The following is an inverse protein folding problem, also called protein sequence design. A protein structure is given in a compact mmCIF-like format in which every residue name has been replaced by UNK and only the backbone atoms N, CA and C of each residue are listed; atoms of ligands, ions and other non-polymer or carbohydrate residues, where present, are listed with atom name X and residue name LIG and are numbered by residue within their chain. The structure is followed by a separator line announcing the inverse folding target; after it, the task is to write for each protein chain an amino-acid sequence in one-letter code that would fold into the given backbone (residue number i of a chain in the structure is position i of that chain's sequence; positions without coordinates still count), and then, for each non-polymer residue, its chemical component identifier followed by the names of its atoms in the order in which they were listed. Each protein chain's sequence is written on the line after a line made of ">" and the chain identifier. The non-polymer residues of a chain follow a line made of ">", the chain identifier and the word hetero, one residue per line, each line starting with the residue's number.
data_IF_761220879607
#
_entry.id   IF_761220879607
#
_cell.length_a   1.000
_cell.length_b   1.000
_cell.length_c   1.000
_cell.angle_alpha   90.00
_cell.angle_beta   90.00
_cell.angle_gamma   90.00
#
_symmetry.space_group_name_H-M   'P 1'
#
loop_
_entity.id
_entity.type
_entity.pdbx_description
1 polymer ?
#
# COMPACT_ATOMS: atom_id res chain seq x y z
N UNK A 1 14.61 -7.64 2.47
CA UNK A 1 14.81 -9.23 3.32
C UNK A 1 16.73 -9.33 3.68
N UNK A 2 15.95 -9.73 4.77
CA UNK A 2 17.83 -10.02 5.56
C UNK A 2 18.09 -11.08 5.06
N UNK A 3 19.32 -10.98 4.87
CA UNK A 3 19.94 -12.45 4.69
C UNK A 3 19.66 -14.07 4.84
N UNK A 4 18.37 -14.12 5.98
CA UNK A 4 17.94 -15.21 5.87
C UNK A 4 16.37 -15.03 5.49
N UNK A 5 16.21 -14.38 4.64
CA UNK A 5 14.81 -14.56 3.86
C UNK A 5 13.91 -13.74 4.82
N UNK A 6 14.08 -13.07 5.78
CA UNK A 6 12.91 -12.48 6.73
C UNK A 6 12.40 -11.43 6.40
N UNK A 7 11.92 -10.35 7.27
CA UNK A 7 11.44 -9.30 7.22
C UNK A 7 12.00 -8.57 8.13
N UNK A 8 12.27 -7.30 7.97
CA UNK A 8 13.15 -6.59 8.87
C UNK A 8 11.56 -6.17 9.46
N UNK A 9 11.61 -5.59 11.07
CA UNK A 9 10.90 -5.17 12.10
C UNK A 9 12.25 -4.27 12.97
N UNK A 10 11.34 -2.82 13.37
CA UNK A 10 11.94 -1.97 14.08
C UNK A 10 12.64 -3.26 15.82
N UNK A 11 13.79 -2.92 16.32
CA UNK A 11 13.92 -3.73 17.70
C UNK A 11 13.12 -3.42 18.72
N UNK A 12 12.77 -2.10 18.62
CA UNK A 12 11.62 -1.47 19.85
C UNK A 12 10.58 -0.25 19.09
N UNK A 13 9.73 -0.66 19.52
CA UNK A 13 8.47 0.16 19.35
C UNK A 13 8.62 1.75 19.74
N UNK A 14 8.55 2.82 19.23
CA UNK A 14 9.18 3.95 19.39
C UNK A 14 7.48 4.38 20.40
N UNK A 15 7.32 4.99 21.17
CA UNK A 15 6.38 5.32 22.66
C UNK A 15 5.92 7.09 21.64
N UNK A 16 4.76 7.34 21.38
CA UNK A 16 4.78 8.80 21.21
C UNK A 16 4.28 9.34 22.58
N UNK A 17 4.43 10.26 23.19
CA UNK A 17 4.06 10.75 23.98
C UNK A 17 2.58 11.32 24.01
N UNK A 18 1.97 11.07 24.97
CA UNK A 18 0.34 11.46 25.66
C UNK A 18 -0.04 12.85 25.04
N UNK A 19 0.77 13.65 25.25
CA UNK A 19 0.73 15.14 24.95
C UNK A 19 0.57 15.43 23.45
N UNK A 20 1.14 14.77 22.43
CA UNK A 20 1.27 14.64 20.81
C UNK A 20 0.00 14.40 20.95
N UNK A 21 -0.91 13.21 21.25
CA UNK A 21 -2.14 13.05 21.22
C UNK A 21 -3.50 13.87 21.43
N UNK A 22 -3.04 14.88 22.28
CA UNK A 22 -4.01 16.10 23.15
C UNK A 22 -4.24 16.93 22.06
N UNK A 23 -3.11 16.84 20.95
CA UNK A 23 -3.14 18.14 20.24
C UNK A 23 -2.70 17.71 18.79
N UNK A 24 -3.09 16.53 18.85
CA UNK A 24 -3.31 16.03 16.91
C UNK A 24 -3.78 16.45 15.99
N UNK A 25 -5.14 17.09 16.22
CA UNK A 25 -6.43 17.73 15.66
C UNK A 25 -5.50 18.87 15.26
N UNK A 26 -4.69 19.46 16.01
CA UNK A 26 -3.91 21.18 14.97
C UNK A 26 -2.89 20.36 14.08
N UNK A 27 -2.65 19.43 14.03
CA UNK A 27 -1.45 18.85 12.80
C UNK A 27 -2.11 18.39 11.41
N UNK A 28 -1.01 18.79 10.60
CA UNK A 28 -1.26 18.30 9.02
C UNK A 28 -0.71 17.23 8.97
N UNK A 29 -0.91 16.54 7.97
CA UNK A 29 -0.39 15.09 7.50
C UNK A 29 0.81 14.71 7.22
N UNK A 30 1.51 15.62 7.10
CA UNK A 30 3.00 16.14 7.10
C UNK A 30 3.36 16.28 8.12
N UNK A 31 2.72 17.11 9.23
CA UNK A 31 3.46 16.88 10.51
C UNK A 31 3.40 15.60 11.62
N UNK A 32 2.12 15.12 11.25
CA UNK A 32 2.21 13.70 11.83
C UNK A 32 3.13 12.50 11.35
N UNK A 33 3.26 12.53 9.56
CA UNK A 33 4.36 11.91 9.20
C UNK A 33 5.72 12.13 9.81
N UNK A 34 5.74 13.25 9.97
CA UNK A 34 7.32 13.37 10.15
C UNK A 34 7.52 13.36 11.75
N UNK A 35 6.55 12.96 12.64
CA UNK A 35 6.67 12.98 13.92
C UNK A 35 6.31 11.20 13.95
N UNK A 36 6.09 10.19 13.07
CA UNK A 36 6.30 9.33 12.81
C UNK A 36 7.66 9.24 11.79
N UNK A 37 8.04 9.36 11.26
CA UNK A 37 9.28 9.33 10.95
C UNK A 37 10.63 9.58 11.44
N UNK A 38 10.54 10.60 12.10
CA UNK A 38 11.73 10.90 12.96
C UNK A 38 11.80 9.85 14.57
N UNK A 39 10.63 9.24 14.95
CA UNK A 39 10.70 8.09 15.76
C UNK A 39 11.31 7.13 15.09
N UNK A 40 11.16 6.85 13.98
CA UNK A 40 12.13 5.44 13.55
C UNK A 40 13.06 5.76 12.95
N UNK A 41 13.80 6.92 11.99
CA UNK A 41 14.75 7.27 11.50
C UNK A 41 15.64 8.36 11.66
N UNK A 42 14.79 9.32 13.05
CA UNK A 42 15.52 10.26 13.73
C UNK A 42 16.75 10.32 14.11
N UNK A 43 17.31 8.88 14.56
CA UNK A 43 18.52 8.49 14.64
C UNK A 43 20.31 8.60 13.77
N UNK A 44 19.60 8.29 12.35
CA UNK A 44 20.29 7.86 11.09
C UNK A 44 20.32 8.89 10.16
N UNK A 45 19.20 10.01 10.20
CA UNK A 45 18.46 11.06 9.21
C UNK A 45 18.63 12.23 10.12
N UNK A 46 19.37 13.24 9.42
CA UNK A 46 19.35 14.43 9.85
C UNK A 46 17.90 15.11 9.58
N UNK A 47 17.45 15.81 10.85
CA UNK A 47 15.91 16.69 11.10
C UNK A 47 15.46 17.25 9.90
N UNK A 48 16.06 18.17 8.88
CA UNK A 48 15.88 19.04 8.01
C UNK A 48 15.96 17.88 6.68
N UNK A 49 16.88 17.25 6.72
CA UNK A 49 16.76 16.33 5.11
C UNK A 49 16.02 15.25 5.21
N UNK A 50 15.25 14.90 6.86
CA UNK A 50 13.92 13.99 6.99
C UNK A 50 12.67 14.81 6.98
N UNK A 51 12.86 16.13 6.98
CA UNK A 51 11.22 16.66 7.08
C UNK A 51 11.21 17.21 5.48
N UNK A 52 12.49 17.26 4.62
CA UNK A 52 12.59 17.54 3.22
C UNK A 52 11.88 16.03 2.12
N UNK A 53 12.22 15.02 2.79
CA UNK A 53 11.78 13.84 2.13
C UNK A 53 10.13 13.49 2.46
N UNK A 54 9.99 14.11 4.01
CA UNK A 54 8.22 13.95 4.27
C UNK A 54 7.40 14.98 3.48
N UNK A 55 7.80 15.97 3.29
CA UNK A 55 7.16 17.04 2.66
C UNK A 55 7.21 16.94 0.97
N UNK A 56 8.34 16.29 0.53
CA UNK A 56 8.37 15.81 -1.01
C UNK A 56 7.28 14.26 -1.24
N UNK A 57 7.88 13.60 0.14
CA UNK A 57 6.54 12.68 -0.47
C UNK A 57 5.09 12.63 -0.45
N UNK A 58 5.00 13.30 0.40
CA UNK A 58 3.32 13.53 0.62
C UNK A 58 2.61 14.58 0.49
N UNK A 59 3.25 14.93 -0.97
CA UNK A 59 3.01 16.49 -1.70
C UNK A 59 1.30 16.61 -2.25
N UNK A 60 0.51 15.98 -1.63
CA UNK A 60 -0.49 15.53 -2.05
C UNK A 60 -2.00 15.58 -0.65
N UNK A 61 -2.81 15.77 -0.82
CA UNK A 61 -4.00 15.67 -0.14
C UNK A 61 -4.28 14.49 0.54
N UNK A 62 -4.87 14.34 1.80
CA UNK A 62 -5.42 12.86 1.94
C UNK A 62 -6.93 13.36 2.48
N UNK A 63 -7.74 13.81 1.90
CA UNK A 63 -8.98 14.01 2.38
C UNK A 63 -10.03 13.23 3.52
N UNK A 64 -11.15 13.07 4.41
CA UNK A 64 -11.56 12.43 4.55
C UNK A 64 -12.85 12.91 4.76
N UNK A 65 -13.72 12.29 4.14
CA UNK A 65 -14.80 12.36 3.56
C UNK A 65 -16.03 11.69 4.96
N UNK A 66 -16.95 12.24 5.25
CA UNK A 66 -18.08 12.39 5.89
C UNK A 66 -19.26 11.84 5.44
N UNK A 67 -19.87 10.45 5.45
CA UNK A 67 -20.68 9.82 4.50
C UNK A 67 -21.94 9.84 5.03
N UNK A 68 -22.35 10.55 6.66
CA UNK A 68 -23.19 10.47 7.66
C UNK A 68 -23.04 9.17 8.67
N UNK A 69 -24.40 8.68 9.62
CA UNK A 69 -24.24 8.24 10.48
C UNK A 69 -22.87 7.49 11.31
N UNK A 70 -22.18 8.28 11.65
CA UNK A 70 -21.00 7.83 12.21
C UNK A 70 -19.66 7.59 11.22
N UNK A 71 -19.82 7.52 9.94
CA UNK A 71 -19.16 7.00 8.80
C UNK A 71 -18.39 7.74 8.25
N UNK A 72 -17.19 7.42 7.78
CA UNK A 72 -16.04 8.63 7.32
C UNK A 72 -15.23 7.45 5.96
N UNK A 73 -15.13 8.37 5.00
CA UNK A 73 -13.70 7.24 4.47
C UNK A 73 -12.84 8.47 4.28
N UNK A 74 -11.30 7.89 4.67
CA UNK A 74 -10.29 8.50 4.41
C UNK A 74 -9.82 8.29 3.07
N UNK A 75 -9.05 9.24 2.42
CA UNK A 75 -9.21 9.24 0.62
C UNK A 75 -7.72 9.24 0.78
N UNK A 76 -7.19 7.95 0.02
CA UNK A 76 -5.27 7.66 0.55
C UNK A 76 -4.85 7.53 -1.16
N UNK A 77 -5.99 7.86 -2.00
CA UNK A 77 -5.45 7.94 -3.09
C UNK A 77 -5.22 9.43 -3.94
N UNK A 78 -5.26 10.13 -3.62
CA UNK A 78 -4.81 11.31 -3.93
C UNK A 78 -3.42 11.58 -4.71
N UNK A 79 -2.62 10.87 -4.26
CA UNK A 79 -1.55 10.73 -4.69
C UNK A 79 -1.39 10.36 -6.82
N UNK A 80 0.10 10.38 -7.23
CA UNK A 80 0.46 10.22 -8.71
C UNK A 80 -0.19 8.82 -9.64
N UNK A 81 -0.39 7.83 -8.76
CA UNK A 81 -0.60 7.09 -9.54
C UNK A 81 -2.08 6.24 -8.95
N UNK A 82 -3.07 7.23 -7.92
CA UNK A 82 -3.98 7.23 -7.64
C UNK A 82 -4.46 6.16 -6.53
N UNK A 83 -3.39 5.80 -5.77
CA UNK A 83 -3.38 4.42 -4.55
C UNK A 83 -2.51 5.11 -3.87
N UNK A 84 -2.80 4.56 -2.44
CA UNK A 84 -2.11 4.34 -1.25
C UNK A 84 -0.86 4.22 -1.23
N UNK A 85 -0.15 3.10 -2.54
CA UNK A 85 1.30 2.93 -2.42
C UNK A 85 1.98 3.60 -2.45
N UNK A 86 1.00 4.92 -3.36
CA UNK A 86 2.49 6.41 -3.47
C UNK A 86 2.65 6.93 -2.22
N UNK A 87 2.13 6.73 -1.38
CA UNK A 87 2.98 7.38 0.69
C UNK A 87 4.28 7.01 0.64
N UNK A 88 4.05 5.04 0.57
CA UNK A 88 5.30 4.34 0.62
C UNK A 88 6.20 4.38 -0.50
N UNK A 89 5.80 4.19 -1.45
CA UNK A 89 6.55 4.26 -2.29
C UNK A 89 7.76 5.31 -2.82
N UNK A 90 6.92 6.74 -2.50
CA UNK A 90 7.65 7.49 -2.92
C UNK A 90 8.68 8.18 -1.22
N UNK A 91 8.33 8.00 -0.24
CA UNK A 91 9.19 7.98 0.95
C UNK A 91 10.07 7.32 1.18
N UNK A 92 9.96 5.25 0.66
CA UNK A 92 11.02 4.68 0.32
C UNK A 92 12.04 5.21 -0.46
N UNK A 93 11.85 5.93 -1.57
CA UNK A 93 12.32 6.16 -2.57
C UNK A 93 13.53 7.66 -2.53
N UNK A 94 12.96 8.69 -1.53
CA UNK A 94 13.93 9.86 -0.78
C UNK A 94 14.33 9.06 0.10
N UNK A 95 14.45 8.41 0.72
CA UNK A 95 15.01 7.88 1.87
C UNK A 95 15.91 7.23 1.25
N UNK A 96 15.77 6.07 0.28
CA UNK A 96 16.89 5.82 -0.45
C UNK A 96 18.10 6.77 -1.05
N UNK A 97 17.47 7.73 -2.05
CA UNK A 97 18.13 8.73 -2.55
C UNK A 97 19.15 9.68 -1.47
N UNK A 98 18.94 9.82 -0.03
CA UNK A 98 19.79 10.09 0.71
C UNK A 98 20.65 8.89 1.41
N UNK A 99 20.41 8.07 1.72
CA UNK A 99 21.23 7.05 2.06
C UNK A 99 22.24 6.62 0.73
N UNK A 100 21.59 6.38 -0.42
CA UNK A 100 22.97 5.85 -1.34
C UNK A 100 23.55 7.25 -2.02
N UNK A 101 22.98 8.46 -1.72
CA UNK A 101 23.97 9.64 -2.44
C UNK A 101 24.81 9.77 -1.16
N UNK A 102 25.00 9.57 0.54
CA UNK A 102 26.06 9.61 1.08
C UNK A 102 27.03 8.72 0.81
N UNK A 103 26.84 7.86 0.16
CA UNK A 103 27.77 6.27 -0.10
C UNK A 103 28.39 6.58 -1.50
N UNK A 104 27.86 7.70 -2.75
CA UNK A 104 27.71 7.42 -4.04
C UNK A 104 27.53 6.43 -4.60
N UNK A 105 26.30 5.66 -4.43
CA UNK A 105 26.49 4.37 -4.85
C UNK A 105 25.17 4.27 -5.64
N UNK A 106 25.32 3.67 -6.91
CA UNK A 106 24.11 3.39 -7.85
C UNK A 106 23.21 2.40 -7.70
N UNK A 107 22.28 2.27 -7.84
CA UNK A 107 21.40 0.99 -7.42
C UNK A 107 20.15 0.69 -8.64
N UNK A 108 20.35 -0.55 -8.82
CA UNK A 108 19.33 -1.20 -9.70
C UNK A 108 18.17 -1.80 -8.47
N UNK A 109 17.29 -1.08 -8.79
CA UNK A 109 15.72 -1.36 -8.21
C UNK A 109 14.90 -2.21 -8.94
N UNK A 110 14.59 -3.93 -8.73
CA UNK A 110 14.14 -4.86 -9.23
C UNK A 110 12.08 -4.83 -9.30
N UNK A 111 11.38 -4.83 -9.42
CA UNK A 111 10.03 -4.57 -9.22
C UNK A 111 9.30 -5.71 -10.05
N UNK A 112 8.96 -6.81 -9.38
CA UNK A 112 7.37 -7.63 -9.77
C UNK A 112 6.33 -7.52 -9.47
N UNK A 113 5.32 -7.09 -10.36
CA UNK A 113 4.21 -6.27 -10.29
C UNK A 113 2.71 -7.04 -11.29
N UNK A 114 1.60 -6.74 -10.65
CA UNK A 114 0.85 -7.36 -11.25
C UNK A 114 -0.26 -5.91 -11.74
N UNK A 115 0.44 -4.69 -11.80
CA UNK A 115 -0.09 -2.96 -11.61
C UNK A 115 0.40 -2.26 -10.72
N UNK A 116 -0.48 -2.07 -9.79
CA UNK A 116 -0.77 -0.90 -9.00
C UNK A 116 0.53 -0.51 -7.64
N UNK A 117 1.44 -1.93 -7.86
CA UNK A 117 2.72 -1.57 -6.70
C UNK A 117 3.93 -1.22 -7.78
N UNK A 118 4.08 -1.64 -8.90
CA UNK A 118 4.86 -1.03 -9.81
C UNK A 118 4.54 -0.06 -10.30
N UNK A 119 3.78 0.30 -10.76
CA UNK A 119 3.19 2.12 -10.77
C UNK A 119 3.25 3.27 -10.03
N UNK A 120 2.88 2.51 -8.27
CA UNK A 120 3.81 3.26 -7.61
C UNK A 120 5.05 3.53 -7.43
N UNK A 121 5.77 2.10 -7.20
CA UNK A 121 7.17 2.07 -7.41
C UNK A 121 7.98 2.81 -8.62
N UNK A 122 7.66 2.51 -9.41
CA UNK A 122 7.93 3.62 -10.77
C UNK A 122 7.70 4.93 -10.64
N UNK A 123 6.64 5.42 -10.41
CA UNK A 123 6.45 7.02 -10.24
C UNK A 123 6.98 7.38 -8.87
N UNK A 124 7.29 6.86 -8.16
CA UNK A 124 7.97 7.20 -6.81
C UNK A 124 9.51 7.07 -6.69
N UNK A 125 10.09 6.42 -7.67
CA UNK A 125 11.54 6.53 -7.76
C UNK A 125 12.11 7.23 -9.89
N UNK A 126 10.84 7.54 -10.24
CA UNK A 126 11.02 7.84 -11.30
C UNK A 126 11.51 9.88 -11.38
N UNK A 127 13.16 9.79 -12.06
CA UNK A 127 14.01 10.83 -12.09
C UNK A 127 14.65 10.92 -10.59
N UNK A 128 15.08 9.46 -9.87
CA UNK A 128 16.20 9.43 -8.55
C UNK A 128 17.20 9.61 -9.23
N UNK A 129 18.22 10.62 -9.16
CA UNK A 129 19.78 10.46 -9.35
C UNK A 129 20.32 8.97 -8.96
N UNK A 130 20.91 8.28 -9.58
CA UNK A 130 21.47 7.19 -9.11
C UNK A 130 20.69 6.05 -8.91
N UNK A 131 19.62 5.75 -9.38
CA UNK A 131 18.84 4.92 -9.25
C UNK A 131 18.12 4.41 -10.45
N UNK A 132 18.28 3.24 -11.15
CA UNK A 132 17.50 2.32 -12.79
C UNK A 132 16.49 1.58 -12.12
N UNK A 133 15.57 1.99 -12.36
CA UNK A 133 14.46 0.44 -11.92
C UNK A 133 13.81 -0.17 -13.37
N UNK A 134 14.09 -1.24 -12.89
CA UNK A 134 13.30 -2.47 -13.76
C UNK A 134 12.20 -3.10 -13.32
N UNK A 135 10.76 -2.66 -13.95
CA UNK A 135 10.09 -3.05 -13.72
C UNK A 135 9.19 -4.47 -14.61
N UNK A 136 9.46 -5.98 -14.43
CA UNK A 136 8.80 -6.58 -14.85
C UNK A 136 7.52 -7.10 -14.47
N UNK A 137 6.65 -7.24 -15.80
CA UNK A 137 5.04 -7.82 -15.40
C UNK A 137 4.90 -8.87 -16.36
N UNK A 138 3.72 -9.82 -16.18
CA UNK A 138 3.70 -10.46 -17.11
C UNK A 138 2.98 -10.49 -18.10
N UNK A 139 3.38 -10.41 -19.70
CA UNK A 139 3.12 -10.05 -21.38
C UNK A 139 1.37 -10.86 -21.05
N UNK A 140 0.71 -9.18 -21.57
CA UNK A 140 -0.42 -9.02 -22.23
C UNK A 140 -1.49 -9.77 -20.79
N UNK A 141 -0.92 -9.72 -19.20
CA UNK A 141 -2.04 -9.59 -18.41
C UNK A 141 -2.43 -8.23 -17.46
N UNK A 142 -1.95 -6.95 -18.18
CA UNK A 142 -2.28 -5.89 -17.58
C UNK A 142 -3.42 -5.03 -18.47
N UNK A 143 -4.02 -4.21 -17.42
CA UNK A 143 -5.34 -3.66 -18.64
C UNK A 143 -4.48 -2.32 -19.36
N UNK A 144 -5.05 -1.95 -20.64
CA UNK A 144 -4.61 -0.76 -20.93
C UNK A 144 -3.75 0.34 -19.53
N UNK A 145 -4.86 0.80 -18.95
CA UNK A 145 -4.48 1.82 -17.50
C UNK A 145 -3.41 1.51 -17.22
N UNK A 146 -3.17 -0.25 -16.28
CA UNK A 146 -2.29 -0.16 -15.76
C UNK A 146 -0.61 -0.15 -16.92
N UNK A 147 -0.86 -1.06 -17.67
CA UNK A 147 -0.04 -0.75 -18.86
C UNK A 147 0.35 0.79 -19.01
N UNK A 148 0.18 1.60 -19.01
CA UNK A 148 0.11 2.94 -19.34
C UNK A 148 0.92 3.59 -18.09
N UNK A 149 0.30 3.09 -17.02
CA UNK A 149 1.28 3.71 -15.94
C UNK A 149 2.50 3.38 -15.43
N UNK A 150 2.97 2.37 -16.12
CA UNK A 150 4.26 1.78 -15.87
C UNK A 150 5.32 2.38 -17.51
N UNK A 151 4.75 2.20 -18.41
CA UNK A 151 5.47 2.63 -19.56
C UNK A 151 5.69 3.63 -20.40
N UNK A 152 4.39 4.35 -19.64
CA UNK A 152 4.94 6.34 -20.03
C UNK A 152 6.02 6.88 -19.48
N UNK A 153 6.80 6.22 -17.92
CA UNK A 153 7.79 7.54 -18.09
C UNK A 153 8.88 7.34 -18.59
N UNK A 154 9.45 6.25 -18.76
CA UNK A 154 11.15 6.62 -19.35
C UNK A 154 12.02 6.53 -18.51
N UNK A 155 12.94 7.65 -18.81
CA UNK A 155 13.82 8.36 -18.08
C UNK A 155 14.66 6.96 -17.70
N UNK A 156 14.97 6.50 -16.18
CA UNK A 156 15.41 5.25 -14.99
C UNK A 156 14.66 4.57 -15.07
N UNK A 157 13.43 4.67 -15.74
CA UNK A 157 12.28 3.58 -15.65
C UNK A 157 12.16 2.41 -16.79
N UNK A 158 12.32 1.67 -16.50
CA UNK A 158 12.56 0.02 -17.90
C UNK A 158 11.66 -0.92 -17.70
N UNK A 159 10.31 -0.92 -18.12
CA UNK A 159 9.12 -1.40 -18.13
C UNK A 159 9.75 -2.65 -19.22
N UNK A 160 9.64 -4.11 -18.36
CA UNK A 160 9.71 -5.41 -19.04
C UNK A 160 8.98 -6.37 -18.96
N UNK A 161 8.45 -6.78 -20.09
CA UNK A 161 7.34 -7.49 -20.20
C UNK A 161 7.90 -8.74 -20.10
N UNK A 162 7.37 -9.78 -19.39
CA UNK A 162 8.22 -11.02 -18.84
C UNK A 162 7.12 -12.18 -19.68
N UNK A 163 7.14 -13.24 -20.72
CA UNK A 163 7.27 -14.01 -21.46
C UNK A 163 6.63 -15.05 -20.42
N UNK A 164 5.82 -14.93 -19.46
CA UNK A 164 5.32 -15.61 -17.95
C UNK A 164 4.33 -15.38 -17.16
N UNK A 165 4.22 -15.93 -16.26
CA UNK A 165 2.89 -15.25 -14.89
C UNK A 165 3.92 -14.97 -14.10
N UNK A 166 3.13 -13.86 -13.51
CA UNK A 166 3.56 -13.04 -12.40
C UNK A 166 4.71 -13.66 -11.00
N UNK A 167 4.06 -14.61 -10.85
CA UNK A 167 5.67 -15.87 -10.24
C UNK A 167 6.57 -15.70 -10.85
N UNK A 168 6.42 -15.87 -11.69
CA UNK A 168 7.80 -16.03 -13.14
C UNK A 168 8.60 -14.52 -12.69
N UNK A 169 7.98 -13.51 -13.12
CA UNK A 169 8.42 -12.08 -12.45
C UNK A 169 8.93 -12.28 -11.09
N UNK A 170 8.12 -12.81 -10.10
CA UNK A 170 9.19 -12.78 -8.97
C UNK A 170 10.00 -13.57 -8.35
N UNK A 171 9.89 -14.72 -8.73
CA UNK A 171 11.08 -15.89 -8.57
C UNK A 171 12.34 -15.10 -9.46
N UNK A 172 12.49 -14.88 -10.90
CA UNK A 172 13.16 -14.02 -11.48
C UNK A 172 13.99 -12.77 -10.65
N UNK A 173 13.12 -11.89 -10.27
CA UNK A 173 13.45 -10.98 -9.53
C UNK A 173 14.55 -11.45 -8.04
N UNK A 174 14.11 -12.50 -7.45
CA UNK A 174 14.24 -13.08 -6.19
C UNK A 174 15.71 -13.66 -6.60
N UNK A 175 15.28 -14.43 -7.60
CA UNK A 175 17.02 -14.90 -8.09
C UNK A 175 17.82 -14.02 -8.83
N UNK A 176 17.81 -13.02 -8.95
CA UNK A 176 18.27 -12.27 -9.33
C UNK A 176 19.02 -11.77 -8.26
N UNK A 177 18.49 -10.53 -6.97
CA UNK A 177 19.13 -10.70 -5.75
C UNK A 177 19.66 -11.40 -4.80
N UNK A 178 19.45 -12.72 -5.61
CA UNK A 178 20.56 -13.94 -4.60
C UNK A 178 21.45 -14.18 -5.00
N UNK A 179 21.84 -13.72 -6.66
CA UNK A 179 22.74 -14.50 -7.05
C UNK A 179 23.85 -13.51 -7.15
N UNK A 180 25.14 -14.49 -6.67
CA UNK A 180 26.27 -13.26 -6.33
C UNK A 180 26.99 -12.79 -7.64
N UNK A 181 27.16 -13.89 -8.35
CA UNK A 181 27.17 -13.20 -10.14
C UNK A 181 26.86 -11.77 -10.48
N UNK A 182 25.59 -11.40 -9.47
CA UNK A 182 24.88 -10.11 -10.27
C UNK A 182 25.17 -9.17 -8.96
N UNK A 183 26.18 -9.45 -7.73
CA UNK A 183 26.50 -8.56 -6.35
C UNK A 183 27.00 -7.14 -7.32
N UNK A 184 27.86 -7.03 -8.35
CA UNK A 184 28.00 -6.26 -8.72
C UNK A 184 27.26 -5.11 -9.58
N UNK A 185 25.97 -5.53 -9.37
CA UNK A 185 24.68 -4.53 -9.77
C UNK A 185 24.16 -3.49 -9.24
N UNK A 186 24.10 -3.98 -7.58
CA UNK A 186 24.03 -3.31 -6.53
C UNK A 186 22.23 -3.43 -6.60
N UNK A 187 22.05 -5.09 -7.00
CA UNK A 187 20.32 -5.22 -7.08
C UNK A 187 19.39 -5.25 -5.75
N UNK A 188 18.32 -4.53 -5.89
CA UNK A 188 17.64 -4.33 -4.98
C UNK A 188 15.76 -4.48 -5.04
N UNK A 189 14.94 -4.65 -4.55
CA UNK A 189 13.37 -4.94 -4.33
C UNK A 189 12.99 -3.49 -3.96
N UNK A 190 11.95 -3.21 -4.55
CA UNK A 190 10.72 -2.02 -4.14
C UNK A 190 9.37 -2.48 -3.60
N UNK A 191 9.43 -3.59 -3.23
CA UNK A 191 8.27 -4.75 -2.83
C UNK A 191 7.86 -3.89 -2.06
N UNK A 192 6.30 -4.54 -1.12
CA UNK A 192 5.55 -4.09 -0.15
C UNK A 192 6.27 -4.45 1.25
N UNK A 193 7.11 -5.48 0.85
CA UNK A 193 7.86 -6.06 2.28
C UNK A 193 8.69 -5.19 2.63
N UNK A 194 9.54 -4.08 1.75
CA UNK A 194 10.83 -2.99 2.42
C UNK A 194 9.70 -2.18 3.79
N UNK A 195 10.90 -2.53 5.23
CA UNK A 195 10.08 -1.53 5.99
C UNK A 195 9.96 -0.01 5.64
N UNK A 196 10.99 0.99 4.75
CA UNK A 196 10.77 2.04 4.44
C UNK A 196 9.21 2.61 3.90
N UNK A 197 8.70 1.51 3.06
CA UNK A 197 6.85 1.39 2.65
C UNK A 197 6.01 1.27 3.65
N UNK A 198 6.26 0.32 4.71
CA UNK A 198 5.61 -0.20 6.14
C UNK A 198 5.39 1.38 7.22
N UNK A 199 6.45 2.07 7.34
CA UNK A 199 6.63 2.70 8.50
C UNK A 199 5.34 4.69 8.09
N UNK A 200 5.50 4.76 6.96
CA UNK A 200 4.09 5.77 6.36
C UNK A 200 3.01 5.20 6.87
N UNK A 201 3.21 4.11 6.48
CA UNK A 201 1.75 4.09 6.38
C UNK A 201 0.57 4.50 8.00
N UNK A 202 1.53 4.33 8.95
CA UNK A 202 1.07 4.42 10.60
C UNK A 202 0.68 5.58 10.42
N UNK A 203 0.81 6.48 9.73
CA UNK A 203 0.56 8.31 9.61
C UNK A 203 -1.17 7.85 9.15
N UNK A 204 -1.72 6.71 8.17
CA UNK A 204 -2.84 7.27 8.42
C UNK A 204 -4.05 6.83 9.19
N UNK A 205 -3.82 6.04 10.32
CA UNK A 205 -4.81 5.53 11.35
C UNK A 205 -4.29 7.56 12.65
N UNK A 206 -2.96 7.59 12.43
CA UNK A 206 -2.89 8.57 13.18
C UNK A 206 -3.87 10.03 13.13
N UNK A 207 -3.84 10.36 11.68
CA UNK A 207 -4.29 10.99 10.72
C UNK A 207 -5.95 10.95 11.11
N UNK A 208 -5.87 9.83 11.04
CA UNK A 208 -7.74 9.75 10.64
C UNK A 208 -8.13 10.17 12.34
N UNK A 209 -7.51 9.73 13.23
CA UNK A 209 -7.98 10.09 14.74
C UNK A 209 -7.60 11.65 14.66
N UNK A 210 -6.86 12.14 14.51
CA UNK A 210 -6.47 13.55 14.34
C UNK A 210 -7.64 14.57 13.29
N UNK A 211 -8.41 13.84 12.63
CA UNK A 211 -9.72 13.98 11.69
C UNK A 211 -10.53 14.23 12.32
N UNK A 212 -10.89 12.91 12.80
CA UNK A 212 -12.33 12.68 13.84
C UNK A 212 -12.48 14.00 14.82
N UNK A 213 -11.14 14.02 16.05
CA UNK A 213 -10.77 15.30 16.58
C UNK A 213 -11.23 16.16 16.30
N UNK A 214 -10.58 16.82 15.34
CA UNK A 214 -10.69 17.97 14.86
C UNK A 214 -12.40 18.26 13.94
N UNK A 215 -13.16 17.19 13.48
CA UNK A 215 -14.39 17.38 13.57
C UNK A 215 -15.18 17.69 14.51
N UNK A 216 -15.05 17.47 16.24
CA UNK A 216 -15.54 16.96 17.27
C UNK A 216 -16.61 15.57 17.09
N UNK A 217 -15.76 15.05 16.81
CA UNK A 217 -16.98 13.69 16.63
C UNK A 217 -16.46 12.82 17.81
N UNK A 218 -17.67 12.67 18.31
CA UNK A 218 -18.13 11.60 19.72
C UNK A 218 -17.28 10.43 19.73
N UNK A 219 -16.21 9.69 20.84
CA UNK A 219 -15.60 8.57 20.62
C UNK A 219 -14.67 8.54 19.86
N UNK A 220 -14.38 9.75 18.96
CA UNK A 220 -13.10 9.28 18.35
C UNK A 220 -11.54 8.31 18.67
N UNK A 221 -11.81 8.42 19.92
CA UNK A 221 -10.91 7.09 20.63
C UNK A 221 -11.15 5.98 20.25
N UNK A 222 -12.64 5.52 20.65
CA UNK A 222 -13.13 4.24 19.77
C UNK A 222 -13.49 3.74 18.77
N UNK A 223 -12.96 5.01 17.62
CA UNK A 223 -13.23 4.67 15.98
C UNK A 223 -12.76 3.21 15.74
N UNK A 224 -13.33 2.73 15.12
CA UNK A 224 -13.24 1.52 14.02
C UNK A 224 -12.61 1.80 12.62
N UNK A 225 -11.65 1.03 12.48
CA UNK A 225 -10.48 1.25 11.67
C UNK A 225 -10.60 0.34 10.16
N UNK A 226 -11.01 0.71 9.43
CA UNK A 226 -11.52 -0.82 8.26
C UNK A 226 -10.56 -0.60 7.09
N UNK A 227 -9.87 -1.42 6.57
CA UNK A 227 -9.15 -1.38 5.82
C UNK A 227 -9.12 -2.76 4.46
N UNK A 228 -8.97 -2.48 3.21
CA UNK A 228 -9.00 -3.63 2.09
C UNK A 228 -7.73 -4.81 2.73
N UNK A 229 -7.54 -5.76 2.81
CA UNK A 229 -6.81 -6.30 3.35
C UNK A 229 -6.14 -7.56 2.54
N UNK A 230 -5.01 -7.71 1.57
CA UNK A 230 -3.99 -8.54 0.96
C UNK A 230 -2.52 -8.99 1.37
N UNK A 231 -2.03 -8.19 1.60
CA UNK A 231 -0.36 -8.20 2.03
C UNK A 231 -0.58 -7.79 3.53
N UNK A 232 -1.60 -7.32 3.62
CA UNK A 232 -1.53 -6.69 5.29
C UNK A 232 -0.76 -5.87 5.82
N UNK A 233 0.07 -4.98 4.80
CA UNK A 233 0.97 -3.79 5.22
C UNK A 233 0.21 -2.89 6.15
N UNK A 234 -1.02 -1.96 5.42
CA UNK A 234 -1.93 -1.32 6.19
C UNK A 234 -1.97 -1.33 7.46
N UNK A 235 -2.85 -3.27 7.93
CA UNK A 235 -3.15 -3.95 8.91
C UNK A 235 -2.46 -3.65 9.70
N UNK A 236 -1.24 -3.97 9.61
CA UNK A 236 0.37 -4.13 10.44
C UNK A 236 0.97 -2.48 11.30
N UNK A 237 0.55 -1.74 9.99
CA UNK A 237 0.54 -0.46 10.19
C UNK A 237 -0.10 0.13 11.18
N UNK A 238 -1.38 0.51 11.06
CA UNK A 238 -2.53 0.40 12.05
C UNK A 238 -2.65 -0.14 13.39
N UNK A 239 -2.17 -1.22 13.42
CA UNK A 239 -1.26 -2.24 14.78
C UNK A 239 -0.55 -1.87 15.24
N UNK A 240 0.74 -1.46 14.13
CA UNK A 240 1.62 0.00 14.92
C UNK A 240 1.48 1.33 15.62
N UNK A 241 0.13 1.84 14.86
CA UNK A 241 -0.33 3.04 15.37
C UNK A 241 -0.91 3.37 16.59
N UNK A 242 -1.39 1.73 17.19
CA UNK A 242 -1.75 1.09 18.61
C UNK A 242 -1.24 1.32 19.40
N UNK A 243 -0.14 0.76 18.91
CA UNK A 243 0.92 0.26 19.74
C UNK A 243 2.20 1.35 20.19
N UNK A 244 1.82 2.46 19.32
CA UNK A 244 2.65 4.13 19.20
C UNK A 244 1.96 4.66 20.77
N UNK A 245 0.53 3.97 20.62
CA UNK A 245 -0.11 4.93 21.95
C UNK A 245 -1.22 5.59 21.68
N UNK A 246 -1.85 5.63 19.69
CA UNK A 246 -2.58 6.06 19.14
C UNK A 246 -4.42 5.24 19.83
N UNK A 247 -5.14 6.21 20.79
CA UNK A 247 -6.38 6.06 21.21
C UNK A 247 -7.16 5.27 19.57
N UNK A 248 -7.60 3.95 19.94
CA UNK A 248 -7.68 3.41 18.61
C UNK A 248 -8.75 2.18 19.28
N UNK A 249 -10.33 2.20 18.44
CA UNK A 249 -11.56 1.35 18.31
C UNK A 249 -10.84 -0.54 18.20
N UNK A 250 -11.45 -1.11 17.66
CA UNK A 250 -11.14 -2.21 16.54
C UNK A 250 -10.69 -1.65 15.09
N UNK A 251 -9.31 -2.43 14.86
CA UNK A 251 -9.08 -2.50 12.86
C UNK A 251 -9.34 -3.88 12.36
N UNK A 252 -10.49 -3.68 11.17
CA UNK A 252 -10.83 -4.59 10.93
C UNK A 252 -10.01 -5.31 9.31
N UNK A 253 -9.36 -6.31 9.40
CA UNK A 253 -8.82 -6.59 8.22
C UNK A 253 -9.97 -6.91 7.00
N UNK A 254 -10.06 -6.42 6.35
CA UNK A 254 -11.17 -6.88 5.26
C UNK A 254 -11.16 -7.14 4.04
N UNK A 255 -11.17 -8.55 3.83
CA UNK A 255 -10.72 -9.40 3.01
C UNK A 255 -12.49 -9.40 1.88
N UNK A 256 -12.20 -9.90 0.44
CA UNK A 256 -12.90 -10.64 -0.35
C UNK A 256 -13.05 -12.29 -0.27
N UNK A 257 -13.18 -12.89 -1.06
CA UNK A 257 -13.56 -14.19 -1.14
C UNK A 257 -12.08 -15.28 -1.11
N UNK A 258 -10.73 -14.48 -0.96
CA UNK A 258 -9.49 -15.12 -0.34
C UNK A 258 -9.42 -14.63 0.75
N UNK A 259 -10.54 -15.07 1.38
CA UNK A 259 -10.03 -14.72 2.94
C UNK A 259 -9.06 -15.41 3.90
N UNK A 260 -7.85 -15.08 3.88
CA UNK A 260 -6.58 -15.51 3.95
C UNK A 260 -6.62 -15.55 5.99
N UNK A 261 -7.45 -14.14 6.57
CA UNK A 261 -6.79 -13.32 7.52
C UNK A 261 -7.46 -14.33 8.99
N UNK A 262 -9.16 -14.64 8.49
CA UNK A 262 -9.85 -14.79 9.37
C UNK A 262 -9.10 -16.22 10.14
N UNK A 263 -8.84 -17.55 9.12
CA UNK A 263 -8.18 -18.75 9.59
C UNK A 263 -6.60 -18.30 9.89
N UNK A 264 -5.70 -17.63 9.53
CA UNK A 264 -4.49 -17.27 10.23
C UNK A 264 -5.02 -16.76 12.05
N UNK A 265 -5.87 -15.82 12.31
CA UNK A 265 -5.82 -15.56 13.62
C UNK A 265 -6.95 -16.57 14.79
N UNK A 266 -7.31 -17.19 13.71
CA UNK A 266 -7.40 -18.63 14.82
C UNK A 266 -6.66 -20.21 14.97
N UNK A 267 -5.39 -19.40 14.44
CA UNK A 267 -4.04 -20.34 14.59
C UNK A 267 -3.96 -21.20 13.15
N UNK A 268 -5.33 -21.38 12.25
CA UNK A 268 -5.24 -22.48 11.31
C UNK A 268 -4.27 -22.28 10.41
N UNK A 269 -3.61 -23.36 9.89
CA UNK A 269 -2.42 -23.64 8.97
C UNK A 269 -3.23 -24.28 7.32
N UNK A 270 -2.88 -23.54 6.05
CA UNK A 270 -3.52 -24.13 5.23
C UNK A 270 -4.36 -23.49 4.72
N UNK A 271 -3.48 -22.78 3.50
CA UNK A 271 -3.73 -21.83 2.52
C UNK A 271 -4.37 -22.56 1.21
N UNK A 272 -5.12 -21.83 0.58
CA UNK A 272 -5.14 -22.10 -0.78
C UNK A 272 -3.58 -22.36 -1.87
N UNK A 273 -3.63 -23.05 -2.42
CA UNK A 273 -2.93 -22.82 -3.39
C UNK A 273 -2.51 -21.56 -4.80
N UNK A 274 -3.93 -21.44 -5.01
CA UNK A 274 -4.19 -20.55 -5.84
C UNK A 274 -5.32 -19.29 -5.91
N UNK A 275 -5.20 -18.15 -5.60
CA UNK A 275 -6.51 -17.35 -5.95
C UNK A 275 -7.17 -17.42 -6.43
N UNK A 276 -8.59 -17.13 -6.26
CA UNK A 276 -9.83 -16.77 -6.66
C UNK A 276 -9.87 -15.32 -7.19
N UNK A 277 -10.10 -15.27 -8.78
CA UNK A 277 -10.17 -13.96 -9.36
C UNK A 277 -11.47 -13.48 -8.91
N UNK A 278 -11.31 -12.22 -7.84
CA UNK A 278 -12.69 -11.32 -7.71
C UNK A 278 -12.49 -10.02 -8.64
N UNK A 279 -13.67 -9.27 -7.77
CA UNK A 279 -13.62 -7.31 -8.23
C UNK A 279 -12.63 -7.23 -8.07
N UNK A 280 -11.97 -7.23 -6.88
CA UNK A 280 -11.28 -6.40 -5.86
C UNK A 280 -9.29 -7.10 -6.05
N UNK A 281 -9.17 -7.36 -7.47
CA UNK A 281 -7.87 -7.93 -7.63
C UNK A 281 -6.57 -7.76 -7.31
N UNK A 282 -6.17 -6.76 -6.41
CA UNK A 282 -5.27 -6.26 -5.34
C UNK A 282 -5.33 -6.75 -4.36
N UNK A 283 -6.44 -7.60 -3.68
CA UNK A 283 -6.28 -8.57 -2.45
C UNK A 283 -6.27 -9.75 -2.69
N UNK A 284 -6.49 -10.38 -3.74
CA UNK A 284 -6.56 -11.72 -4.31
C UNK A 284 -5.10 -12.31 -4.17
N UNK A 285 -5.04 -12.63 -2.97
CA UNK A 285 -3.85 -13.34 -2.53
C UNK A 285 -3.86 -14.82 -1.71
N UNK A 286 -3.08 -15.70 -1.73
CA UNK A 286 -3.27 -17.08 -0.92
C UNK A 286 -2.65 -16.95 0.16
N UNK A 287 -1.71 -15.72 0.76
CA UNK A 287 -0.88 -15.51 1.74
C UNK A 287 -0.30 -13.84 1.77
N UNK A 288 -0.76 -13.64 3.11
CA UNK A 288 -0.75 -12.61 3.53
C UNK A 288 1.22 -12.23 4.03
N UNK A 289 1.80 -11.50 2.90
CA UNK A 289 3.26 -10.90 3.59
C UNK A 289 3.57 -10.37 4.20
N UNK A 290 2.61 -9.62 4.91
CA UNK A 290 3.09 -9.16 6.58
C UNK A 290 3.02 -10.03 7.37
N UNK A 291 1.96 -11.32 7.35
CA UNK A 291 1.60 -12.16 8.97
C UNK A 291 3.15 -12.51 9.69
N UNK A 292 4.77 -12.73 8.85
CA UNK A 292 5.51 -12.52 10.07
C UNK A 292 5.39 -11.38 10.77
N UNK A 293 5.29 -10.12 10.28
CA UNK A 293 5.19 -8.73 10.77
C UNK A 293 4.30 -8.92 11.96
N UNK A 294 3.22 -9.08 11.91
CA UNK A 294 2.25 -8.88 12.38
C UNK A 294 2.12 -9.68 13.88
N UNK A 295 2.71 -10.90 13.49
CA UNK A 295 2.83 -12.36 14.33
C UNK A 295 4.09 -11.60 15.35
N UNK A 296 4.94 -10.86 15.11
CA UNK A 296 6.19 -10.38 15.74
C UNK A 296 6.10 -9.26 16.47
N UNK A 297 4.91 -8.36 15.66
CA UNK A 297 4.58 -7.44 17.10
C UNK A 297 3.51 -7.48 18.08
N UNK A 298 2.68 -8.84 18.16
CA UNK A 298 2.01 -9.19 19.09
C UNK A 298 2.87 -10.46 20.13
N UNK A 299 4.06 -10.76 19.37
CA UNK A 299 5.03 -11.47 20.43
C UNK A 299 3.92 -13.04 19.91
N UNK A 300 3.29 -13.56 18.34
CA UNK A 300 3.03 -14.71 18.65
C UNK A 300 1.89 -14.86 19.16
N UNK A 301 1.27 -13.94 20.15
CA UNK A 301 -0.59 -14.09 20.73
C UNK A 301 -1.44 -13.88 20.22
N UNK A 302 -2.25 -14.74 19.97
CA UNK A 302 -3.17 -14.62 19.11
C UNK A 302 -4.45 -14.66 19.55
N UNK A 303 -4.46 -14.68 20.55
CA UNK A 303 -5.22 -14.09 21.32
C UNK A 303 -5.58 -12.26 21.58
N UNK A 304 -4.42 -11.53 21.98
CA UNK A 304 -3.88 -10.48 21.96
C UNK A 304 -4.20 -10.10 20.90
N UNK A 305 -4.25 -10.33 19.12
CA UNK A 305 -3.96 -9.92 18.06
C UNK A 305 -5.87 -9.71 17.59
N UNK A 306 -6.52 -11.01 18.36
CA UNK A 306 -8.31 -10.94 18.27
C UNK A 306 -8.83 -9.89 18.78
N UNK A 307 -8.14 -9.72 20.11
CA UNK A 307 -8.94 -8.26 21.18
C UNK A 307 -8.90 -7.05 19.83
N UNK A 308 -7.24 -7.05 19.34
CA UNK A 308 -7.00 -5.84 18.84
C UNK A 308 -7.61 -5.72 17.15
N UNK A 309 -8.01 -6.47 16.37
CA UNK A 309 -8.02 -6.87 15.21
C UNK A 309 -9.32 -8.30 15.01
N UNK A 310 -10.14 -7.39 14.21
CA UNK A 310 -11.35 -8.13 13.40
C UNK A 310 -10.82 -8.60 12.39
N UNK A 311 -11.35 -9.69 11.99
CA UNK A 311 -11.11 -10.30 10.54
C UNK A 311 -12.82 -11.02 10.14
N UNK A 312 -13.28 -10.61 9.61
CA UNK A 312 -14.82 -10.73 9.45
C UNK A 312 -14.81 -11.71 8.26
N UNK A 313 -16.08 -12.17 8.13
CA UNK A 313 -15.95 -13.12 6.69
C UNK A 313 -15.15 -12.43 6.02
N UNK A 314 -15.55 -13.42 4.96
CA UNK A 314 -14.67 -12.61 3.15
C UNK A 314 -16.01 -12.24 2.43
N UNK A 315 -15.51 -10.78 2.11
CA UNK A 315 -17.11 -9.94 1.13
C UNK A 315 -16.84 -10.38 -0.01
N UNK A 316 -18.14 -11.15 -0.74
CA UNK A 316 -18.32 -11.52 -2.03
C UNK A 316 -18.39 -10.49 -3.08
N UNK A 317 -18.38 -10.66 -4.16
CA UNK A 317 -18.59 -9.94 -5.83
C UNK A 317 -19.67 -9.51 -5.59
N UNK A 318 -21.02 -10.16 -5.09
CA UNK A 318 -22.21 -9.50 -5.05
C UNK A 318 -22.34 -8.37 -4.28
N UNK A 319 -22.02 -8.79 -2.80
CA UNK A 319 -21.35 -7.89 -1.82
C UNK A 319 -20.86 -6.53 -2.07
N UNK A 320 -19.69 -6.51 -2.75
CA UNK A 320 -18.76 -5.49 -3.44
C UNK A 320 -19.76 -4.62 -4.45
N UNK A 321 -20.76 -5.32 -5.01
CA UNK A 321 -21.83 -4.76 -6.53
C UNK A 321 -22.69 -3.90 -5.52
N UNK A 322 -23.17 -4.70 -4.46
CA UNK A 322 -24.64 -3.54 -3.99
C UNK A 322 -23.87 -2.59 -3.23
N UNK A 323 -22.85 -2.96 -2.46
CA UNK A 323 -22.36 -1.63 -1.65
C UNK A 323 -21.56 -0.54 -2.46
N UNK A 324 -21.33 -0.36 -3.44
CA UNK A 324 -21.11 0.57 -4.87
C UNK A 324 -22.30 1.21 -4.78
N UNK A 325 -23.31 0.26 -5.55
CA UNK A 325 -24.53 0.74 -5.72
C UNK A 325 -25.20 1.65 -4.59
N UNK A 326 -24.97 1.27 -3.43
CA UNK A 326 -26.18 1.98 -2.32
C UNK A 326 -25.26 3.20 -1.78
N UNK A 327 -23.89 2.99 -1.97
CA UNK A 327 -22.93 4.19 -1.16
C UNK A 327 -23.49 5.65 -2.51
N UNK A 328 -23.57 4.94 -3.99
CA UNK A 328 -23.38 5.92 -5.05
C UNK A 328 -25.13 6.36 -4.48
N UNK A 329 -26.16 5.55 -4.57
CA UNK A 329 -27.28 6.26 -4.58
C UNK A 329 -27.68 7.07 -3.09
N UNK A 330 -26.88 6.48 -2.01
CA UNK A 330 -27.74 7.43 -0.47
C UNK A 330 -26.57 7.95 -0.20
N UNK A 331 -25.35 8.24 -0.66
CA UNK A 331 -24.17 9.30 -0.25
C UNK A 331 -23.70 10.55 -1.58
N UNK A 332 -24.25 9.75 -2.76
CA UNK A 332 -23.78 10.37 -3.98
C UNK A 332 -22.30 9.80 -4.44
N UNK A 333 -21.46 8.89 -3.11
CA UNK A 333 -19.74 8.89 -3.29
C UNK A 333 -19.63 7.64 -4.02
N UNK A 334 -19.07 7.63 -4.95
CA UNK A 334 -18.37 6.49 -5.61
C UNK A 334 -16.62 5.74 -4.90
N UNK A 335 -17.01 4.70 -4.70
CA UNK A 335 -16.02 4.18 -3.87
C UNK A 335 -15.17 2.85 -5.02
N UNK A 336 -13.75 2.86 -4.61
CA UNK A 336 -13.83 1.89 -5.94
C UNK A 336 -13.55 0.13 -5.10
N UNK A 337 -13.32 -0.92 -5.92
CA UNK A 337 -13.94 -2.32 -5.24
C UNK A 337 -13.48 -2.55 -3.89
N UNK A 338 -11.80 -2.21 -3.93
CA UNK A 338 -11.63 -2.36 -2.64
C UNK A 338 -11.62 -1.61 -0.97
N UNK A 339 -12.34 -0.50 -1.56
CA UNK A 339 -12.88 0.47 -0.66
C UNK A 339 -14.13 -0.04 -0.04
N UNK A 340 -15.34 -0.72 -1.01
CA UNK A 340 -16.34 -1.26 -0.90
C UNK A 340 -15.93 -2.34 0.20
N UNK A 341 -15.03 -3.44 -0.26
CA UNK A 341 -14.99 -4.53 0.73
C UNK A 341 -14.33 -3.93 2.15
N UNK A 342 -13.73 -2.97 2.74
CA UNK A 342 -13.29 -2.38 3.67
C UNK A 342 -15.19 -1.65 4.12
N UNK A 343 -16.04 -1.10 3.42
CA UNK A 343 -16.71 -0.60 4.28
C UNK A 343 -18.38 -1.63 4.64
N UNK A 344 -17.86 -2.54 3.79
CA UNK A 344 -19.01 -3.98 3.69
C UNK A 344 -18.85 -4.71 5.26
N UNK A 345 -17.14 -5.01 5.31
CA UNK A 345 -16.72 -5.77 6.41
C UNK A 345 -16.98 -4.97 7.55
N UNK A 346 -16.21 -3.22 7.48
CA UNK A 346 -16.97 -2.74 8.62
C UNK A 346 -18.12 -2.94 9.20
N UNK A 347 -19.31 -2.57 8.56
CA UNK A 347 -20.55 -2.87 8.15
C UNK A 347 -21.14 -3.77 9.01
N UNK A 348 -20.38 -5.41 8.87
CA UNK A 348 -20.92 -6.11 9.36
C UNK A 348 -20.22 -6.24 10.78
N UNK A 349 -19.44 -5.68 11.33
CA UNK A 349 -18.88 -5.96 12.54
C UNK A 349 -18.98 -5.33 13.46
N UNK A 350 -19.73 -3.39 13.43
CA UNK A 350 -20.04 -2.45 13.62
C UNK A 350 -21.27 -2.53 14.90
N UNK A 351 -20.88 -2.87 15.85
CA UNK A 351 -22.16 -2.79 17.16
C UNK A 351 -22.14 -1.72 17.91
N UNK A 352 -22.13 -0.61 17.53
CA UNK A 352 -22.84 0.89 17.97
C UNK A 352 -22.57 2.16 17.73
N UNK A 353 -22.70 3.11 18.44
CA UNK A 353 -22.31 4.71 18.11
C UNK A 353 -20.73 4.58 17.91
N UNK A 354 -19.86 4.63 18.43
CA UNK A 354 -18.52 4.08 17.77
C UNK A 354 -18.22 4.89 16.25
N UNK A 355 -17.50 6.18 15.69
CA UNK A 355 -17.37 5.99 14.47
C UNK A 355 -16.78 5.36 14.10
N UNK A 356 -16.73 4.86 12.66
CA UNK A 356 -16.26 4.05 12.02
C UNK A 356 -15.38 4.66 10.52
N UNK A 357 -13.89 4.49 9.74
CA UNK A 357 -13.67 5.11 9.19
C UNK A 357 -13.00 3.95 8.16
N UNK A 358 -13.34 4.27 6.97
CA UNK A 358 -13.20 3.39 6.08
C UNK A 358 -11.54 4.12 4.92
N UNK A 359 -10.98 3.06 4.74
CA UNK A 359 -9.74 3.43 4.21
C UNK A 359 -9.87 3.12 2.78
N UNK A 360 -10.20 4.14 1.86
CA UNK A 360 -10.30 4.03 0.50
C UNK A 360 -8.98 3.90 -0.38
N UNK A 361 -8.41 2.72 -0.56
CA UNK A 361 -6.79 3.10 -0.76
C UNK A 361 -6.93 2.56 -2.54
N UNK A 362 -7.29 3.31 -3.66
CA UNK A 362 -7.49 3.66 -4.89
C UNK A 362 -8.85 4.43 -5.35
N UNK A 363 -8.58 5.02 -6.09
CA UNK A 363 -9.49 5.90 -6.71
C UNK A 363 -10.32 4.72 -7.77
N UNK A 364 -11.61 5.41 -8.30
CA UNK A 364 -12.50 4.36 -8.34
C UNK A 364 -12.49 4.50 -9.89
N UNK A 365 -11.38 5.36 -10.64
CA UNK A 365 -11.06 5.38 -12.30
C UNK A 365 -9.87 4.50 -12.42
N UNK A 366 -9.14 3.74 -11.40
CA UNK A 366 -8.30 2.61 -11.60
C UNK A 366 -9.00 1.27 -12.34
N UNK A 367 -10.40 1.24 -12.03
CA UNK A 367 -11.19 -0.02 -12.36
C UNK A 367 -12.26 0.95 -13.34
N UNK A 368 -12.26 1.85 -13.99
CA UNK A 368 -12.98 2.53 -14.39
C UNK A 368 -14.05 1.98 -15.27
N UNK A 369 -13.64 0.56 -16.38
CA UNK A 369 -14.55 0.08 -16.91
C UNK A 369 -15.28 -0.89 -15.88
N UNK A 370 -15.01 -1.60 -15.09
CA UNK A 370 -16.17 -2.21 -13.47
C UNK A 370 -16.43 -1.36 -13.11
N UNK A 371 -16.08 -0.28 -12.93
CA UNK A 371 -17.39 1.38 -11.84
C UNK A 371 -18.25 1.36 -12.43
N UNK A 372 -17.99 1.64 -13.91
CA UNK A 372 -18.63 1.96 -14.51
C UNK A 372 -19.74 1.40 -14.75
N UNK A 373 -19.86 0.07 -14.90
CA UNK A 373 -20.89 -0.76 -15.35
C UNK A 373 -21.26 -1.40 -14.46
N UNK A 374 -21.21 -1.04 -13.01
CA UNK A 374 -21.79 -1.17 -11.46
C UNK A 374 -22.96 -0.94 -11.64
N UNK A 375 -22.32 0.87 -12.14
CA UNK A 375 -23.21 2.03 -11.23
C UNK A 375 -24.13 2.61 -12.76
N UNK A 376 -23.67 1.98 -13.90
CA UNK A 376 -24.38 2.48 -15.00
C UNK A 376 -24.25 3.58 -15.33
N UNK A 377 -22.96 4.43 -15.07
CA UNK A 377 -22.29 5.40 -15.38
C UNK A 377 -21.04 6.16 -15.65
N UNK A 378 -20.63 6.97 -16.73
CA UNK A 378 -19.48 7.00 -16.61
C UNK A 378 -18.47 7.65 -15.08
N UNK A 379 -17.49 6.71 -15.27
CA UNK A 379 -16.14 7.47 -13.92
C UNK A 379 -15.64 8.46 -14.31
N UNK A 380 -15.45 9.73 -14.03
CA UNK A 380 -14.39 10.84 -14.75
C UNK A 380 -12.73 10.63 -14.47
N UNK A 381 -12.70 10.63 -15.48
CA UNK A 381 -10.77 10.47 -15.46
C UNK A 381 -10.06 11.37 -15.30
N UNK A 382 -9.39 11.19 -13.68
CA UNK A 382 -8.06 11.71 -13.39
C UNK A 382 -6.84 12.41 -14.10
N UNK A 383 -6.98 13.26 -14.03
CA UNK A 383 -5.89 14.25 -14.95
C UNK A 383 -4.37 13.26 -14.89
N UNK A 384 -4.32 12.96 -13.56
CA UNK A 384 -3.10 12.07 -13.50
C UNK A 384 -2.91 10.51 -13.90
N UNK A 385 -4.04 10.15 -14.19
CA UNK A 385 -4.53 9.05 -15.18
C UNK A 385 -4.30 9.29 -16.72
N UNK A 386 -5.12 10.48 -16.94
CA UNK A 386 -4.98 10.74 -18.49
C UNK A 386 -3.91 10.71 -18.95
N UNK A 387 -2.99 11.52 -18.10
CA UNK A 387 -1.56 11.99 -19.29
C UNK A 387 -0.81 10.97 -19.24
N UNK A 388 -0.77 9.57 -18.57
CA UNK A 388 -0.20 8.13 -19.00
C UNK A 388 -0.46 7.64 -20.39
N UNK A 389 -1.62 7.88 -20.84
CA UNK A 389 -2.85 7.03 -22.22
C UNK A 389 -1.86 8.18 -22.98
N UNK A 390 -1.61 9.19 -23.44
CA UNK A 390 -1.18 10.32 -24.03
C UNK A 390 0.01 9.46 -24.49
N UNK A 391 1.23 8.41 -23.93
CA UNK A 391 2.66 8.25 -24.28
C UNK A 391 2.13 6.97 -24.54
N UNK A 392 3.15 6.76 -25.85
CA UNK A 392 3.25 5.09 -26.38
C UNK A 392 4.73 4.42 -25.96
N UNK A 393 4.88 4.05 -25.36
CA UNK A 393 6.51 3.51 -25.45
C UNK A 393 5.91 1.88 -25.40
N UNK A 394 7.41 1.01 -25.96
CA UNK A 394 7.33 -0.36 -26.20
C UNK A 394 8.03 -0.98 -25.39
N UNK A 395 7.55 -2.32 -24.51
CA UNK A 395 8.39 -2.28 -22.86
C UNK A 395 9.31 -4.02 -24.14
N UNK A 396 10.59 -3.61 -23.33
CA UNK A 396 11.61 -4.78 -23.44
C UNK A 396 10.60 -6.30 -23.33
N UNK A 397 10.67 -7.07 -24.29
CA UNK A 397 10.07 -8.08 -24.03
C UNK A 397 11.10 -9.34 -23.76
N UNK A 398 11.01 -10.10 -22.81
CA UNK A 398 12.05 -11.44 -22.06
C UNK A 398 11.65 -12.55 -22.00
N UNK A 399 12.12 -13.46 -21.62
CA UNK A 399 12.31 -15.31 -21.32
C UNK A 399 12.64 -14.44 -19.82
N UNK A 400 11.49 -15.36 -18.68
CA UNK A 400 11.99 -15.28 -17.00
C UNK A 400 13.42 -16.32 -17.17
N UNK A 401 13.77 -15.59 -17.67
CA UNK A 401 15.76 -16.40 -17.32
C UNK A 401 16.96 -15.58 -16.31
N UNK A 402 17.24 -15.59 -15.83
CA UNK A 402 18.44 -14.80 -15.58
C UNK A 402 19.50 -14.18 -16.63
N UNK A 403 20.35 -14.81 -17.36
CA UNK A 403 20.73 -14.44 -18.71
C UNK A 403 20.13 -13.27 -19.49
N UNK A 404 18.70 -13.04 -19.42
CA UNK A 404 17.91 -12.52 -20.11
C UNK A 404 18.05 -10.96 -19.61
N UNK A 405 17.84 -11.52 -17.99
CA UNK A 405 17.46 -10.15 -17.27
C UNK A 405 19.22 -9.50 -16.96
N UNK A 406 20.55 -10.27 -16.96
CA UNK A 406 21.06 -10.21 -17.12
C UNK A 406 21.78 -9.17 -18.39
N UNK A 407 21.16 -9.46 -19.80
CA UNK A 407 21.78 -8.98 -20.66
C UNK A 407 21.15 -7.09 -20.93
N UNK A 408 19.92 -7.37 -20.07
CA UNK A 408 19.51 -5.87 -20.09
C UNK A 408 20.17 -4.79 -19.05
N UNK A 409 20.85 -6.05 -17.94
CA UNK A 409 20.86 -4.82 -16.74
C UNK A 409 22.35 -4.43 -17.05
N UNK A 410 23.01 -5.53 -17.88
CA UNK A 410 24.45 -4.66 -18.90
C UNK A 410 24.02 -3.50 -19.86
N UNK A 411 22.54 -3.26 -20.48
CA UNK A 411 22.66 -2.39 -21.19
C UNK A 411 21.75 -1.25 -20.69
N UNK A 412 22.03 -0.90 -18.96
CA UNK A 412 21.86 0.39 -18.67
C UNK A 412 22.63 0.81 -17.58
N UNK A 413 23.80 0.29 -17.29
CA UNK A 413 24.59 0.56 -16.15
C UNK A 413 25.67 0.69 -17.25
#
# INVERSE_FOLDING_TARGET
>A
VATDGGLFMPSELPRIPKAFFNNIEEMSFRDIAYVVASSYFGGDVDSAALKDIVDDSFSFDTPMIELGDNCFVLELFHGPTLTFKDYGARFMARLMKYIDGKQSLRRNVLVATTGNTGAAAANGLFNIEGISVSVLYPKGQLSRWQAAQLTALGENIHPIEIVGSVEDCKRLVQSAIADPALSGYHLTGANSINIARLIPQITFTLYAYARLKALGVEQAEHALYSMPTGNISCLVASAMAKRLGCPTGPIVGATGANNQLEPLLDGKEGFRTKPISTLAPSIDMTYPSGWPRLRHLYGGNLEAMRRDILAPKGISDADIESTIIDLRKQHGYTIDTHGAVAYAAASAVHNGSAPKVIFATGHPAKQIDTISRIIGASVDMPHQLARFMSVKRNPLIIPPTLPALKKHLDSIN
#
